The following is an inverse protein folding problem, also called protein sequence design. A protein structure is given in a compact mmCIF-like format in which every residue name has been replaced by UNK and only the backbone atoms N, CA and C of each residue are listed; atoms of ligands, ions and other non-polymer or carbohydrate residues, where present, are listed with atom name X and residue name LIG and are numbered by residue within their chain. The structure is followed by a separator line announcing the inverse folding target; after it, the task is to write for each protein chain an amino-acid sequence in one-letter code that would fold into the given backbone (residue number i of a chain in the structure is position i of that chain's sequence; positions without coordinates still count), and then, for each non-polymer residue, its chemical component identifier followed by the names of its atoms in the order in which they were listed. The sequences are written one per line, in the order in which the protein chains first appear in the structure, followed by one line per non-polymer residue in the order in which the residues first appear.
data_IF_933623762929
#
_entry.id   IF_933623762929
#
_cell.length_a   1.000
_cell.length_b   1.000
_cell.length_c   1.000
_cell.angle_alpha   90.00
_cell.angle_beta   90.00
_cell.angle_gamma   90.00
#
_symmetry.space_group_name_H-M   'P 1'
#
loop_
_entity.id
_entity.type
_entity.pdbx_description
1 polymer ?
#
# COMPACT_ATOMS: atom_id res chain seq x y z
N UNK A 1 0.51 24.80 14.04
CA UNK A 1 1.23 23.84 14.83
C UNK A 1 1.05 22.80 14.48
N UNK A 2 1.88 21.84 13.57
CA UNK A 2 1.85 20.57 13.49
C UNK A 2 2.89 19.91 12.59
N UNK A 3 3.45 18.90 13.04
CA UNK A 3 4.94 18.70 12.60
C UNK A 3 4.58 17.65 11.14
N UNK A 4 5.92 18.15 10.17
CA UNK A 4 5.80 17.69 9.12
C UNK A 4 6.19 16.18 9.20
N UNK A 5 5.26 15.48 9.37
CA UNK A 5 5.24 14.08 9.06
C UNK A 5 4.60 13.69 7.75
N UNK A 6 5.67 13.45 7.39
CA UNK A 6 6.22 13.13 5.77
C UNK A 6 4.60 12.59 5.12
N UNK A 7 3.93 13.31 4.32
CA UNK A 7 3.17 12.67 3.46
C UNK A 7 3.29 12.62 2.35
N UNK A 8 3.71 10.78 2.16
CA UNK A 8 3.92 10.64 0.54
C UNK A 8 2.58 10.93 -0.02
N UNK A 9 2.39 11.96 -0.84
CA UNK A 9 1.47 12.57 -1.65
C UNK A 9 1.29 11.33 -2.28
N UNK A 10 0.25 10.05 -2.39
CA UNK A 10 -0.01 9.04 -3.52
C UNK A 10 -1.29 9.72 -4.41
N UNK A 11 -1.74 8.73 -5.41
CA UNK A 11 -2.69 9.48 -6.17
C UNK A 11 -4.16 9.09 -5.68
N UNK A 12 -5.04 9.77 -5.74
CA UNK A 12 -6.35 9.54 -5.21
C UNK A 12 -6.54 8.22 -4.98
N UNK A 13 -6.83 7.58 -6.09
CA UNK A 13 -6.91 6.39 -6.09
C UNK A 13 -6.41 5.24 -5.19
N UNK A 14 -5.21 5.85 -4.95
CA UNK A 14 -4.33 4.57 -4.08
C UNK A 14 -4.69 4.65 -2.40
N UNK A 15 -5.05 6.30 -2.29
CA UNK A 15 -5.31 6.61 -0.81
C UNK A 15 -6.67 5.94 -0.78
N UNK A 16 -7.53 6.12 -1.04
CA UNK A 16 -8.92 5.74 -1.37
C UNK A 16 -9.17 4.20 -0.98
N UNK A 17 -8.52 3.60 -1.66
CA UNK A 17 -8.23 2.07 -1.55
C UNK A 17 -7.84 1.57 -0.47
N UNK A 18 -6.53 2.29 0.30
CA UNK A 18 -5.46 2.32 1.76
C UNK A 18 -7.01 2.51 2.60
N UNK A 19 -7.92 3.63 2.59
CA UNK A 19 -8.31 3.84 3.40
C UNK A 19 -9.52 2.51 4.03
N UNK A 20 -10.32 2.38 2.18
CA UNK A 20 -11.29 1.24 2.25
C UNK A 20 -10.58 0.06 3.07
N UNK A 21 -9.44 -0.69 2.68
CA UNK A 21 -9.12 -1.75 3.18
C UNK A 21 -8.55 -1.14 4.79
N UNK A 22 -8.81 -0.41 5.37
CA UNK A 22 -7.99 -0.06 6.33
C UNK A 22 -9.75 0.31 7.91
N UNK A 23 -10.60 0.44 6.83
CA UNK A 23 -11.71 0.37 7.46
C UNK A 23 -12.75 -1.16 7.23
N UNK A 24 -12.50 -1.55 6.07
CA UNK A 24 -12.87 -2.93 5.68
C UNK A 24 -12.44 -4.24 6.79
N UNK A 25 -11.12 -4.00 6.55
CA UNK A 25 -10.18 -5.05 7.56
C UNK A 25 -9.70 -5.10 8.80
N UNK A 26 -10.14 -3.70 9.06
CA UNK A 26 -9.86 -2.73 10.54
C UNK A 26 -8.11 -2.99 10.86
N UNK A 27 -7.79 -2.57 9.74
CA UNK A 27 -6.49 -2.22 9.45
C UNK A 27 -6.07 -0.71 9.77
N UNK A 28 -4.57 -0.64 10.70
CA UNK A 28 -3.81 0.93 10.52
C UNK A 28 -3.56 1.19 9.27
N UNK A 29 -2.80 2.13 9.03
CA UNK A 29 -2.67 3.10 7.55
C UNK A 29 -1.38 2.49 7.62
N UNK A 30 -0.98 2.37 6.17
CA UNK A 30 0.69 2.02 6.52
C UNK A 30 1.46 2.97 6.61
N UNK A 31 3.14 2.24 6.78
CA UNK A 31 3.75 3.32 7.33
C UNK A 31 4.47 3.55 5.84
N UNK A 32 4.81 5.08 6.57
CA UNK A 32 5.64 6.19 5.78
C UNK A 32 6.17 5.85 4.42
N UNK A 33 7.46 4.75 4.88
CA UNK A 33 8.40 4.00 4.12
C UNK A 33 7.09 3.05 2.94
N UNK A 34 6.53 2.50 3.50
CA UNK A 34 5.60 1.21 2.40
C UNK A 34 4.52 2.53 1.63
N UNK A 35 4.16 3.75 2.00
CA UNK A 35 3.86 4.73 0.56
C UNK A 35 4.37 5.43 0.30
N UNK A 36 5.75 5.84 0.07
CA UNK A 36 6.81 5.81 -0.88
C UNK A 36 7.11 4.71 -1.55
N UNK A 37 7.26 3.13 -1.18
CA UNK A 37 7.13 2.55 -1.88
C UNK A 37 6.09 2.24 -2.93
N UNK A 38 4.55 2.36 -2.60
CA UNK A 38 4.01 2.37 -3.24
C UNK A 38 3.62 3.75 -4.28
N UNK A 39 4.43 4.77 -4.10
CA UNK A 39 4.43 5.86 -4.99
C UNK A 39 5.85 5.05 -5.80
N UNK A 40 6.83 4.73 -5.53
CA UNK A 40 7.33 4.49 -6.86
C UNK A 40 7.41 3.45 -7.75
N UNK A 41 6.58 2.39 -6.89
CA UNK A 41 5.81 1.90 -8.31
C UNK A 41 5.36 1.97 -9.45
N UNK A 42 4.66 3.42 -9.15
CA UNK A 42 3.30 4.03 -9.88
C UNK A 42 2.03 3.79 -9.93
N UNK A 43 1.20 4.17 -9.78
CA UNK A 43 -0.33 4.39 -9.34
C UNK A 43 -1.26 2.98 -9.98
N UNK A 44 -1.34 2.59 -11.15
CA UNK A 44 -1.64 1.30 -11.58
C UNK A 44 -0.85 -0.13 -10.82
N UNK A 45 0.18 0.07 -10.19
CA UNK A 45 0.82 -1.23 -9.48
C UNK A 45 0.53 -0.95 -8.37
N UNK A 46 0.12 0.00 -7.89
CA UNK A 46 -0.39 0.33 -6.59
C UNK A 46 -1.43 0.29 -6.26
N UNK A 47 -2.28 0.16 -7.03
CA UNK A 47 -4.00 -0.18 -7.01
C UNK A 47 -4.14 -1.33 -7.02
N UNK A 48 -3.27 -1.78 -8.10
CA UNK A 48 -3.28 -3.64 -8.13
C UNK A 48 -2.88 -4.36 -7.01
N UNK A 49 -1.73 -4.16 -6.74
CA UNK A 49 -1.19 -4.80 -5.36
C UNK A 49 -2.69 -4.58 -4.08
N UNK A 50 -2.81 -3.37 -3.77
CA UNK A 50 -4.12 -3.27 -2.77
C UNK A 50 -5.24 -3.99 -3.31
N UNK A 51 -5.43 -3.84 -4.53
CA UNK A 51 -7.25 -4.67 -4.90
C UNK A 51 -6.96 -5.54 -4.53
N UNK A 52 -5.58 -6.67 -5.04
CA UNK A 52 -5.33 -8.02 -4.57
C UNK A 52 -5.17 -7.96 -3.27
N UNK A 53 -4.88 -7.21 -2.13
CA UNK A 53 -4.94 -7.19 -0.73
C UNK A 53 -6.63 -7.06 0.08
N UNK A 54 -7.09 -6.20 -1.11
CA UNK A 54 -8.80 -6.44 -0.76
C UNK A 54 -9.57 -7.44 -0.59
N UNK A 55 -8.81 -8.60 -1.81
CA UNK A 55 -9.50 -9.19 -2.08
C UNK A 55 -9.64 -11.04 -0.67
N UNK A 56 -8.64 -10.33 0.18
CA UNK A 56 -8.75 -11.77 0.96
C UNK A 56 -8.37 -11.11 2.48
N UNK A 57 -8.89 -12.05 3.50
CA UNK A 57 -8.88 -11.09 4.77
C UNK A 57 -7.46 -11.32 5.10
N UNK A 58 -6.99 -9.62 5.81
CA UNK A 58 -5.36 -9.59 6.00
C UNK A 58 -5.10 -10.43 7.61
N UNK A 59 -4.42 -10.99 7.75
CA UNK A 59 -4.04 -11.64 9.17
C UNK A 59 -2.62 -11.13 9.76
N UNK A 60 -1.92 -10.35 9.10
CA UNK A 60 -0.81 -9.73 9.48
C UNK A 60 -0.88 -8.01 9.51
N UNK A 61 -0.09 -7.24 9.32
CA UNK A 61 -0.03 -5.94 9.28
C UNK A 61 -0.29 -5.38 7.78
N UNK A 62 -1.21 -4.53 6.91
CA UNK A 62 -1.37 -3.74 5.72
C UNK A 62 0.20 -3.61 5.48
N UNK A 63 1.24 -2.79 6.20
CA UNK A 63 2.15 -2.68 5.96
C UNK A 63 3.23 -3.06 5.06
N UNK A 64 3.13 -4.86 6.33
CA UNK A 64 3.80 -5.81 5.82
C UNK A 64 3.67 -6.53 4.48
N UNK A 65 2.30 -6.71 4.84
CA UNK A 65 1.42 -7.74 3.21
C UNK A 65 2.03 -6.74 1.79
N UNK A 66 1.83 -5.43 1.93
CA UNK A 66 1.61 -4.40 0.45
C UNK A 66 3.54 -4.73 0.76
N UNK A 67 4.77 -4.52 1.44
CA UNK A 67 5.95 -4.77 0.80
C UNK A 67 6.57 -5.99 0.53
N UNK A 68 5.39 -6.99 1.05
CA UNK A 68 6.00 -8.30 0.67
C UNK A 68 4.95 -8.37 -1.02
N UNK A 69 4.22 -8.25 -1.29
CA UNK A 69 3.13 -8.09 -2.35
C UNK A 69 4.51 -7.50 -3.63
N UNK A 70 4.66 -5.98 -3.34
CA UNK A 70 5.63 -5.32 -4.01
C UNK A 70 6.86 -5.66 -3.90
N UNK A 71 7.81 -6.69 -3.56
CA UNK A 71 9.11 -7.10 -3.49
C UNK A 71 8.61 -8.45 -4.52
N UNK A 72 7.29 -9.49 -4.11
CA UNK A 72 7.21 -10.68 -5.06
C UNK A 72 7.37 -9.84 -6.47
N UNK A 73 6.34 -8.56 -7.14
CA UNK A 73 6.31 -8.43 -8.39
C UNK A 73 7.24 -7.92 -9.15
N UNK A 74 8.51 -7.40 -8.00
CA UNK A 74 9.65 -7.26 -8.41
C UNK A 74 10.60 -8.28 -9.22
N UNK A 75 10.37 -9.35 -8.40
CA UNK A 75 11.32 -10.83 -8.64
C UNK A 75 10.67 -11.28 -10.02
N UNK A 76 9.25 -10.71 -10.14
CA UNK A 76 9.03 -11.06 -11.56
C UNK A 76 9.59 -10.59 -13.03
N UNK A 77 10.84 -9.50 -12.90
CA UNK A 77 11.21 -8.87 -13.77
C UNK A 77 12.44 -9.44 -14.20
N UNK A 78 13.03 -10.25 -13.27
CA UNK A 78 13.97 -10.90 -13.72
C UNK A 78 14.16 -12.32 -14.13
N UNK A 79 13.73 -13.24 -15.04
CA UNK A 79 14.14 -13.86 -16.36
C UNK A 79 14.14 -13.42 -17.48
#
# INVERSE_FOLDING_TARGET
MADPSVHVALPQAVEQLIEQICRDQNQLPPNVGVRQKLALIGEEEAVQVLRNISAWKITKSLSGIIMNMIRKSKSNIEV
#
